data_IF_442747231195
#
_entry.id   IF_442747231195
#
_cell.length_a   1.000
_cell.length_b   1.000
_cell.length_c   1.000
_cell.angle_alpha   90.00
_cell.angle_beta   90.00
_cell.angle_gamma   90.00
#
_symmetry.space_group_name_H-M   'P 1'
#
loop_
_entity.id
_entity.type
_entity.pdbx_description
1 polymer ?
#
# COMPACT_ATOMS: atom_id res chain seq x y z
N UNK A 1 7.91 5.29 30.87
CA UNK A 1 6.87 6.09 29.45
C UNK A 1 7.35 6.13 28.09
N UNK A 2 8.33 5.89 27.35
CA UNK A 2 8.55 5.51 26.17
C UNK A 2 7.74 5.12 25.41
N UNK A 3 7.69 3.73 25.99
CA UNK A 3 6.34 2.70 25.34
C UNK A 3 5.22 3.46 24.94
N UNK A 4 4.29 4.28 25.62
CA UNK A 4 3.08 4.86 25.39
C UNK A 4 3.06 5.86 24.44
N UNK A 5 4.20 6.90 24.67
CA UNK A 5 4.87 8.14 23.71
C UNK A 5 4.45 7.47 22.00
N UNK A 6 5.77 6.32 21.93
CA UNK A 6 5.63 5.59 20.70
C UNK A 6 4.37 4.82 20.18
N UNK A 7 3.39 4.37 20.72
CA UNK A 7 2.12 3.91 20.15
C UNK A 7 1.70 5.36 19.89
N UNK A 8 1.30 6.56 20.87
CA UNK A 8 0.40 7.34 20.59
C UNK A 8 1.02 8.32 19.30
N UNK A 9 2.49 8.05 18.63
CA UNK A 9 2.98 8.77 17.80
C UNK A 9 2.76 7.67 16.59
N UNK A 10 2.65 6.84 16.43
CA UNK A 10 2.75 5.85 15.51
C UNK A 10 0.99 5.66 15.16
N UNK A 11 -0.01 5.89 16.32
CA UNK A 11 -1.42 6.20 15.76
C UNK A 11 -1.85 7.45 14.86
N UNK A 12 -0.86 8.67 15.44
CA UNK A 12 -1.09 9.71 14.72
C UNK A 12 -0.63 9.82 13.11
N UNK A 13 0.52 9.35 13.50
CA UNK A 13 1.31 8.89 11.58
C UNK A 13 0.27 8.40 10.67
N UNK A 14 -0.06 7.03 11.07
CA UNK A 14 -0.91 6.59 10.47
C UNK A 14 -1.94 7.23 10.23
N UNK A 15 -2.98 7.79 10.60
CA UNK A 15 -4.18 8.71 10.45
C UNK A 15 -3.49 9.73 9.33
N UNK A 16 -2.53 10.35 9.84
CA UNK A 16 -1.92 11.43 8.84
C UNK A 16 -2.02 10.83 6.75
N UNK A 17 -1.17 9.47 7.07
CA UNK A 17 -0.65 8.90 6.08
C UNK A 17 -2.69 8.46 5.33
N UNK A 18 -3.37 7.57 6.01
CA UNK A 18 -4.93 7.94 5.69
C UNK A 18 -5.13 9.33 5.05
N UNK A 19 -5.20 10.30 6.13
CA UNK A 19 -5.96 11.48 5.19
C UNK A 19 -4.80 12.07 4.15
N UNK A 20 -4.18 11.44 3.61
CA UNK A 20 -2.92 12.13 2.40
C UNK A 20 -3.08 10.83 1.56
N UNK A 21 -3.62 9.78 1.67
CA UNK A 21 -3.60 8.55 0.46
C UNK A 21 -4.84 9.03 -0.56
N UNK A 22 -4.39 9.04 -1.68
CA UNK A 22 -5.40 9.25 -2.88
C UNK A 22 -6.41 8.15 -3.11
N UNK A 23 -7.58 8.49 -3.62
CA UNK A 23 -8.80 7.51 -3.53
C UNK A 23 -8.66 6.33 -4.36
N UNK A 24 -7.79 7.05 -5.70
CA UNK A 24 -7.81 5.82 -6.80
C UNK A 24 -6.61 4.56 -6.16
N UNK A 25 -6.65 3.81 -6.32
CA UNK A 25 -6.06 2.56 -5.94
C UNK A 25 -4.58 2.61 -6.42
N UNK A 26 -4.32 3.14 -8.19
CA UNK A 26 -2.97 3.11 -8.62
C UNK A 26 -2.05 4.38 -7.92
N UNK A 27 -2.97 5.46 -7.95
CA UNK A 27 -2.09 6.80 -7.12
C UNK A 27 -2.01 6.42 -5.33
N UNK A 28 -2.77 6.10 -4.58
CA UNK A 28 -2.45 5.13 -3.70
C UNK A 28 -1.33 4.45 -3.58
N UNK A 29 -1.53 3.48 -4.15
CA UNK A 29 0.13 2.46 -4.10
C UNK A 29 1.06 3.40 -4.72
N UNK A 30 1.34 4.50 -5.51
CA UNK A 30 2.81 5.30 -5.54
C UNK A 30 2.75 5.95 -4.32
N UNK A 31 1.78 6.09 -3.95
CA UNK A 31 1.89 7.54 -2.30
C UNK A 31 2.45 6.22 -1.76
N UNK A 32 2.08 5.22 -1.43
CA UNK A 32 2.78 4.18 -0.30
C UNK A 32 3.67 3.61 -0.81
N UNK A 33 4.00 3.38 -1.74
CA UNK A 33 5.58 3.43 -2.02
C UNK A 33 6.65 3.97 -2.00
N UNK A 34 5.95 5.95 -2.24
CA UNK A 34 7.14 6.88 -1.78
C UNK A 34 7.06 6.51 -0.38
N UNK A 35 6.39 6.65 0.73
CA UNK A 35 6.23 6.34 2.04
C UNK A 35 7.09 5.04 2.84
N UNK A 36 7.01 4.38 2.42
CA UNK A 36 8.03 3.27 2.30
C UNK A 36 8.71 2.97 1.81
N UNK A 37 9.48 3.89 0.95
CA UNK A 37 10.70 4.44 0.30
C UNK A 37 11.05 3.06 -0.56
N UNK A 38 9.78 2.42 -1.22
CA UNK A 38 9.96 1.39 -2.01
C UNK A 38 10.15 1.33 -3.25
N UNK A 39 10.96 0.69 -3.94
CA UNK A 39 11.10 0.84 -5.62
C UNK A 39 10.12 -0.21 -6.15
N UNK A 40 10.07 0.00 -7.73
CA UNK A 40 9.22 -0.91 -8.47
C UNK A 40 9.49 -2.61 -8.37
N UNK A 41 11.34 -2.23 -8.93
CA UNK A 41 11.83 -3.59 -9.02
C UNK A 41 11.62 -4.62 -7.64
N UNK A 42 12.29 -3.48 -6.94
CA UNK A 42 12.44 -4.50 -5.21
C UNK A 42 10.93 -4.36 -4.84
N UNK A 43 9.81 -3.69 -4.43
CA UNK A 43 8.66 -4.46 -4.40
C UNK A 43 8.23 -6.08 -5.38
N UNK A 44 8.23 -5.66 -6.82
CA UNK A 44 8.12 -6.75 -7.64
C UNK A 44 8.87 -7.95 -6.94
N UNK A 45 10.26 -8.49 -6.65
CA UNK A 45 10.92 -9.62 -6.38
C UNK A 45 10.50 -9.36 -5.12
N UNK A 46 9.69 -8.66 -4.05
CA UNK A 46 9.77 -9.43 -2.55
C UNK A 46 7.91 -9.91 -2.95
N UNK A 47 7.23 -9.29 -4.18
CA UNK A 47 6.02 -10.10 -4.16
C UNK A 47 5.90 -11.06 -5.05
N UNK A 48 6.73 -11.64 -5.39
CA UNK A 48 7.17 -12.25 -6.99
C UNK A 48 6.35 -12.02 -8.10
N UNK A 49 6.03 -11.14 -8.62
CA UNK A 49 5.55 -10.32 -9.68
C UNK A 49 6.75 -9.67 -10.27
N UNK A 50 6.28 -9.68 -12.35
CA UNK A 50 6.63 -8.76 -13.14
C UNK A 50 6.90 -7.47 -12.82
N UNK A 51 7.78 -6.55 -12.74
CA UNK A 51 7.91 -5.47 -12.85
C UNK A 51 6.53 -4.72 -13.69
N UNK A 52 6.23 -4.94 -15.10
CA UNK A 52 5.25 -4.43 -15.76
C UNK A 52 4.03 -4.59 -15.37
N UNK A 53 3.44 -5.74 -14.56
CA UNK A 53 2.20 -6.06 -13.52
C UNK A 53 2.15 -5.18 -12.77
N UNK A 54 3.23 -4.94 -11.97
CA UNK A 54 3.13 -3.98 -10.92
C UNK A 54 3.34 -2.70 -11.24
N UNK A 55 4.05 -2.12 -12.38
CA UNK A 55 3.97 -0.85 -13.13
C UNK A 55 2.35 -0.54 -13.84
N UNK A 56 1.68 -1.31 -14.47
CA UNK A 56 0.23 -1.66 -14.78
C UNK A 56 -0.98 -1.25 -13.73
N UNK A 57 -0.41 -1.97 -12.26
CA UNK A 57 -1.14 -1.62 -11.04
C UNK A 57 -1.40 -0.57 -10.53
N UNK A 58 -0.13 0.28 -10.50
CA UNK A 58 0.18 1.85 -10.35
C UNK A 58 -0.75 3.28 -11.87
N UNK A 59 -0.26 2.27 -12.60
CA UNK A 59 -0.61 3.74 -13.71
C UNK A 59 -1.82 3.32 -14.94
N UNK A 60 -2.10 1.92 -14.64
CA UNK A 60 -3.04 1.73 -15.15
C UNK A 60 -4.71 1.46 -14.51
N UNK A 61 -5.86 2.43 -14.38
CA UNK A 61 -6.75 2.34 -13.43
C UNK A 61 -7.53 0.87 -14.23
N UNK A 62 -7.44 0.60 -15.64
CA UNK A 62 -8.30 -0.61 -16.02
C UNK A 62 -7.72 -1.46 -15.68
N UNK A 63 -6.20 -2.18 -15.91
CA UNK A 63 -5.41 -2.89 -15.75
C UNK A 63 -6.45 -4.14 -14.28
N UNK A 64 -6.64 -5.29 -14.90
CA UNK A 64 -7.52 -5.96 -14.28
C UNK A 64 -6.94 -6.47 -13.23
N UNK A 65 -7.41 -6.06 -11.88
CA UNK A 65 -6.81 -6.67 -10.34
C UNK A 65 -7.17 -8.02 -9.72
N UNK A 66 -6.34 -8.78 -9.04
CA UNK A 66 -7.08 -9.45 -8.04
C UNK A 66 -6.70 -9.08 -6.80
N UNK A 67 -7.48 -9.91 -5.57
CA UNK A 67 -7.35 -9.24 -4.39
C UNK A 67 -6.16 -10.22 -4.05
N UNK A 68 -5.44 -11.35 -4.24
CA UNK A 68 -4.35 -11.84 -4.10
C UNK A 68 -2.83 -11.02 -4.39
N UNK A 69 -3.35 -10.19 -5.32
CA UNK A 69 -1.96 -9.43 -5.91
C UNK A 69 -2.17 -8.32 -4.94
N UNK A 70 -2.96 -7.56 -4.85
CA UNK A 70 -3.70 -6.49 -3.44
C UNK A 70 -3.10 -6.92 -2.40
N UNK A 71 -3.49 -7.88 -1.85
CA UNK A 71 -3.13 -8.49 -0.70
C UNK A 71 -1.15 -8.54 -0.62
N UNK A 72 -0.39 -9.74 -1.90
CA UNK A 72 0.39 -9.56 -1.69
C UNK A 72 1.61 -8.08 -1.37
N UNK A 73 1.30 -7.05 -2.43
CA UNK A 73 1.69 -5.61 -2.24
C UNK A 73 1.53 -5.22 -0.81
N UNK A 74 0.42 -5.09 -0.53
CA UNK A 74 0.41 -5.24 1.32
C UNK A 74 1.64 -5.28 2.01
N UNK A 75 1.55 -7.22 1.78
CA UNK A 75 2.16 -7.65 2.98
C UNK A 75 3.67 -7.32 2.17
N UNK A 76 4.48 -7.05 1.29
CA UNK A 76 5.81 -7.13 0.07
C UNK A 76 5.86 -5.36 0.68
N UNK A 77 5.24 -4.49 1.48
CA UNK A 77 5.68 -3.72 2.00
C UNK A 77 5.28 -3.46 3.68
N UNK A 78 4.96 -4.28 4.26
CA UNK A 78 4.77 -4.49 5.40
C UNK A 78 3.61 -3.09 5.75
N UNK A 79 2.89 -3.81 5.34
CA UNK A 79 1.98 -2.69 6.05
C UNK A 79 1.09 -2.25 7.13
N UNK A 80 0.85 -1.48 7.47
CA UNK A 80 0.23 -1.64 8.78
C UNK A 80 -1.48 -2.35 8.83
N UNK A 81 -2.35 -2.90 9.67
CA UNK A 81 -3.53 -3.57 9.20
C UNK A 81 -4.14 -2.41 8.62
N UNK A 82 -4.44 -1.44 9.27
CA UNK A 82 -5.14 0.26 9.00
C UNK A 82 -4.90 0.60 7.57
N UNK A 83 -3.38 0.70 7.68
CA UNK A 83 -3.04 1.29 6.10
C UNK A 83 -3.37 0.13 4.58
N UNK A 84 -3.21 -1.35 5.27
CA UNK A 84 -3.69 -2.02 4.32
C UNK A 84 -5.17 -2.49 3.83
N UNK A 85 -6.16 -1.79 4.92
CA UNK A 85 -7.71 -1.94 4.64
C UNK A 85 -7.50 -0.56 3.47
N UNK A 86 -7.28 0.46 3.61
CA UNK A 86 -7.57 1.72 3.34
C UNK A 86 -6.92 1.19 1.45
N UNK A 87 -5.66 0.59 1.60
CA UNK A 87 -5.22 0.39 -0.07
C UNK A 87 -6.17 -0.75 -0.46
N UNK A 88 -6.75 -2.02 0.12
CA UNK A 88 -7.62 -3.09 -0.17
C UNK A 88 -9.12 -2.80 -0.79
N UNK A 89 -9.15 -1.32 0.11
CA UNK A 89 -10.71 -0.87 -0.40
C UNK A 89 -10.77 -0.17 -1.74
N UNK A 90 -9.80 0.37 -1.65
CA UNK A 90 -9.39 1.53 -2.77
C UNK A 90 -9.21 0.67 -4.21
N UNK A 91 -8.95 -0.66 -4.07
CA UNK A 91 -8.73 -1.53 -5.06
C UNK A 91 -10.10 -2.15 -5.47
N UNK A 92 -11.36 -1.73 -4.96
CA UNK A 92 -12.88 -2.33 -4.96
C UNK A 92 -12.78 -3.99 -4.20
N UNK A 93 -11.75 -4.30 -3.40
CA UNK A 93 -12.05 -5.38 -2.57
C UNK A 93 -12.65 -5.06 -1.17
N UNK A 94 -12.93 -6.10 -0.59
CA UNK A 94 -12.77 -5.86 1.42
C UNK A 94 -12.69 -7.38 1.68
N UNK A 95 -11.78 -7.22 3.03
CA UNK A 95 -11.83 -8.44 4.09
C UNK A 95 -12.67 -8.76 4.88
#
# INVERSE_FOLDING_TARGET
MAKADAILARGSYTQTVINDMPPKFGDALIYMMKENKQSVEGLAECVLMDTKMLQRMRNDDTYPKNIESVIAVCIGMHLLPELSEQLISRSGFSL
#
